data_IF_875458863289
#
_entry.id   IF_875458863289
#
_cell.length_a   1.000
_cell.length_b   1.000
_cell.length_c   1.000
_cell.angle_alpha   90.00
_cell.angle_beta   90.00
_cell.angle_gamma   90.00
#
_symmetry.space_group_name_H-M   'P 1'
#
loop_
_entity.id
_entity.type
_entity.pdbx_description
1 polymer ?
#
# COMPACT_ATOMS: atom_id res chain seq x y z
N UNK A 1 -38.97 14.24 -42.64
CA UNK A 1 -37.84 13.69 -42.60
C UNK A 1 -37.03 14.62 -41.11
N UNK A 2 -37.54 14.35 -39.57
CA UNK A 2 -36.66 15.37 -38.87
C UNK A 2 -35.46 14.31 -38.12
N UNK A 3 -34.41 14.88 -38.30
CA UNK A 3 -33.12 14.13 -38.08
C UNK A 3 -32.88 14.18 -36.21
N UNK A 4 -32.82 12.91 -35.78
CA UNK A 4 -32.84 12.79 -34.61
C UNK A 4 -31.24 12.62 -34.39
N UNK A 5 -30.36 13.75 -33.93
CA UNK A 5 -28.96 13.32 -34.07
C UNK A 5 -29.26 13.20 -32.20
N UNK A 6 -29.51 11.47 -31.54
CA UNK A 6 -28.92 11.12 -30.39
C UNK A 6 -27.49 11.94 -29.69
N UNK A 7 -27.57 12.45 -29.00
CA UNK A 7 -26.50 12.72 -28.20
C UNK A 7 -25.84 11.61 -27.79
N UNK A 8 -25.08 11.46 -28.48
CA UNK A 8 -23.75 10.13 -27.21
C UNK A 8 -23.11 10.97 -26.09
N UNK A 9 -24.36 10.39 -24.99
CA UNK A 9 -23.53 10.45 -23.77
C UNK A 9 -22.39 9.51 -23.79
N UNK A 10 -21.18 10.02 -23.49
CA UNK A 10 -19.91 9.06 -23.18
C UNK A 10 -20.19 8.06 -21.93
N UNK A 11 -21.15 7.63 -22.01
CA UNK A 11 -20.61 6.19 -21.06
C UNK A 11 -19.30 6.02 -20.82
N UNK A 12 -18.81 6.19 -19.16
CA UNK A 12 -17.56 5.93 -19.13
C UNK A 12 -17.72 4.38 -19.18
N UNK A 13 -16.24 3.62 -19.85
CA UNK A 13 -16.76 2.34 -20.69
C UNK A 13 -15.70 1.97 -19.08
N UNK A 14 -15.41 2.38 -18.31
CA UNK A 14 -13.99 1.49 -17.48
C UNK A 14 -14.53 0.86 -16.73
N UNK A 15 -15.42 -0.37 -16.45
CA UNK A 15 -16.22 -0.74 -15.07
C UNK A 15 -15.35 -0.59 -13.90
N UNK A 16 -14.01 -1.25 -14.20
CA UNK A 16 -12.82 -0.89 -12.89
C UNK A 16 -11.61 -0.39 -13.71
N UNK A 17 -10.45 0.40 -12.81
CA UNK A 17 -9.24 1.22 -13.25
C UNK A 17 -8.17 0.18 -12.84
N UNK A 18 -8.17 -0.92 -12.48
CA UNK A 18 -7.32 -2.12 -12.23
C UNK A 18 -6.84 -2.50 -13.57
N UNK A 19 -5.51 -1.77 -13.87
CA UNK A 19 -4.23 -2.39 -15.22
C UNK A 19 -4.86 -3.87 -14.88
N UNK A 20 -4.89 -4.72 -13.71
CA UNK A 20 -5.25 -6.13 -14.20
C UNK A 20 -6.12 -6.33 -14.84
N UNK A 21 -7.17 -5.35 -14.95
CA UNK A 21 -8.42 -5.56 -15.78
C UNK A 21 -8.75 -4.66 -17.15
N UNK A 22 -7.18 -4.33 -17.11
CA UNK A 22 -7.49 -3.29 -18.81
C UNK A 22 -6.28 -3.70 -19.89
N UNK A 23 -7.02 -3.59 -21.33
CA UNK A 23 -5.70 -4.11 -21.69
C UNK A 23 -5.02 -2.80 -22.52
N UNK A 24 -4.01 -2.80 -23.23
CA UNK A 24 -3.31 -1.61 -23.56
C UNK A 24 -3.77 -0.41 -24.44
N UNK A 25 -4.75 -0.90 -25.23
CA UNK A 25 -5.31 0.01 -25.94
C UNK A 25 -6.29 1.19 -24.51
N UNK A 26 -7.05 0.75 -23.58
CA UNK A 26 -8.31 1.11 -22.58
C UNK A 26 -6.76 2.41 -22.15
N UNK A 27 -5.55 1.78 -21.32
CA UNK A 27 -4.31 2.47 -21.08
C UNK A 27 -3.99 3.74 -22.19
N UNK A 28 -4.03 3.60 -23.54
CA UNK A 28 -3.68 4.40 -24.76
C UNK A 28 -4.64 5.46 -24.18
N UNK A 29 -6.16 5.00 -24.37
CA UNK A 29 -7.34 6.32 -24.56
C UNK A 29 -7.28 6.85 -22.84
N UNK A 30 -6.96 5.96 -22.08
CA UNK A 30 -6.56 6.69 -20.72
C UNK A 30 -6.02 7.81 -20.55
N UNK A 31 -4.10 7.63 -21.46
CA UNK A 31 -3.42 8.54 -21.38
C UNK A 31 -3.15 9.98 -22.44
N UNK A 32 -4.48 9.57 -23.39
CA UNK A 32 -5.24 10.83 -23.98
C UNK A 32 -5.77 11.51 -23.28
N UNK A 33 -5.98 11.84 -21.95
CA UNK A 33 -7.07 12.24 -21.07
C UNK A 33 -6.41 12.71 -19.61
N UNK A 34 -5.52 11.53 -19.38
CA UNK A 34 -5.25 11.81 -17.58
C UNK A 34 -3.12 11.31 -17.96
N UNK A 35 -2.90 11.49 -17.28
CA UNK A 35 -1.73 10.85 -16.74
C UNK A 35 -0.84 10.53 -15.39
N UNK A 36 -1.99 10.77 -14.74
CA UNK A 36 -1.81 9.84 -13.18
C UNK A 36 -1.95 8.78 -13.13
N UNK A 37 -1.57 8.26 -12.24
CA UNK A 37 -1.21 6.32 -12.02
C UNK A 37 -0.85 6.06 -10.39
N UNK A 38 -1.90 4.95 -9.48
CA UNK A 38 -1.14 4.89 -8.82
C UNK A 38 -0.27 3.63 -9.01
N UNK A 39 1.03 2.87 -7.94
CA UNK A 39 1.87 2.38 -7.44
C UNK A 39 1.76 1.75 -6.64
N UNK A 40 1.19 0.54 -5.79
CA UNK A 40 1.03 -0.13 -4.82
C UNK A 40 2.58 -1.11 -4.15
N UNK A 41 3.11 -0.81 -2.87
CA UNK A 41 4.16 -1.46 -2.71
C UNK A 41 3.69 -1.99 -1.28
N UNK A 42 4.06 -3.75 -1.56
CA UNK A 42 3.81 -4.35 -0.35
C UNK A 42 4.73 -5.35 -0.10
N UNK A 43 4.19 -5.97 1.07
CA UNK A 43 5.60 -7.25 1.40
C UNK A 43 5.00 -8.75 1.78
N UNK A 44 5.95 -9.41 1.10
CA UNK A 44 5.37 -11.10 1.69
C UNK A 44 5.73 -11.23 3.00
N UNK A 45 5.17 -11.09 4.27
CA UNK A 45 6.06 -11.28 5.19
C UNK A 45 5.08 -11.56 7.01
N UNK A 46 5.69 -11.88 7.97
CA UNK A 46 5.21 -12.11 8.73
C UNK A 46 4.21 -11.55 9.65
N UNK A 47 2.67 -11.84 9.93
CA UNK A 47 1.96 -10.71 10.53
C UNK A 47 1.38 -11.41 11.73
N UNK A 48 1.86 -12.32 12.67
CA UNK A 48 1.36 -13.26 13.35
C UNK A 48 0.38 -14.00 13.01
N UNK A 49 -0.89 -13.75 13.24
CA UNK A 49 -2.20 -14.13 12.86
C UNK A 49 -2.90 -14.02 12.03
N UNK A 50 -2.17 -13.06 11.10
CA UNK A 50 -3.08 -12.86 9.94
C UNK A 50 -1.97 -12.86 8.39
N UNK A 51 -2.43 -12.52 7.62
CA UNK A 51 -2.02 -13.41 6.05
C UNK A 51 -0.67 -12.85 6.02
N UNK A 52 0.53 -13.80 5.52
CA UNK A 52 1.33 -13.07 5.42
C UNK A 52 1.81 -12.16 3.93
N UNK A 53 0.36 -11.75 2.87
CA UNK A 53 0.29 -10.31 2.33
C UNK A 53 -0.22 -9.84 2.54
N UNK A 54 -0.72 -8.91 4.27
CA UNK A 54 -1.22 -8.33 4.54
C UNK A 54 -0.97 -7.03 4.44
N UNK A 55 0.44 -6.74 3.81
CA UNK A 55 0.82 -5.29 3.27
C UNK A 55 0.22 -5.19 2.78
N UNK A 56 0.35 -6.12 1.14
CA UNK A 56 -0.05 -6.16 -0.03
C UNK A 56 -1.65 -6.41 -0.38
N UNK A 57 -2.29 -6.60 0.23
CA UNK A 57 -3.65 -6.95 0.08
C UNK A 57 -4.33 -5.38 0.97
N UNK A 58 -3.70 -4.93 2.22
CA UNK A 58 -4.29 -3.08 2.16
C UNK A 58 -3.50 -2.28 1.47
N UNK A 59 -2.25 -2.64 0.90
CA UNK A 59 -1.91 -1.19 0.07
C UNK A 59 -2.66 -1.51 -1.37
N UNK A 60 -2.73 -2.74 -2.19
CA UNK A 60 -3.56 -3.06 -3.36
C UNK A 60 -5.09 -2.45 -3.02
N UNK A 61 -5.96 -2.13 -1.72
CA UNK A 61 -6.68 -2.42 -1.58
C UNK A 61 -7.42 -0.77 -1.34
N UNK A 62 -6.38 -0.58 -0.52
CA UNK A 62 -6.66 0.89 -0.16
C UNK A 62 -6.24 1.79 -1.93
N UNK A 63 -5.09 1.38 -2.42
CA UNK A 63 -5.35 1.93 -3.64
C UNK A 63 -6.74 2.20 -4.46
N UNK A 64 -7.08 1.42 -4.81
CA UNK A 64 -8.22 0.93 -5.36
C UNK A 64 -9.52 1.89 -5.08
N UNK A 65 -9.67 1.70 -3.67
CA UNK A 65 -10.82 2.48 -3.10
C UNK A 65 -10.76 3.87 -3.44
N UNK A 66 -9.40 4.07 -3.44
CA UNK A 66 -8.86 5.43 -3.46
C UNK A 66 -8.80 6.16 -4.60
N UNK A 67 -8.71 5.42 -5.68
CA UNK A 67 -8.24 5.61 -7.20
C UNK A 67 -9.23 5.49 -7.67
N UNK A 68 -10.25 4.70 -8.11
CA UNK A 68 -11.49 4.27 -8.75
C UNK A 68 -12.07 5.36 -8.87
N UNK A 69 -12.77 6.23 -8.11
CA UNK A 69 -14.08 7.22 -8.53
C UNK A 69 -13.24 8.33 -9.13
N UNK A 70 -11.74 8.42 -8.99
CA UNK A 70 -11.70 8.83 -9.85
C UNK A 70 -11.01 9.21 -11.08
N UNK A 71 -11.42 7.85 -11.37
CA UNK A 71 -11.02 6.82 -12.93
C UNK A 71 -9.57 7.56 -12.83
N UNK A 72 -9.15 6.69 -11.66
CA UNK A 72 -7.40 6.70 -12.17
C UNK A 72 -6.87 5.10 -11.91
N UNK A 73 -5.62 4.92 -13.13
CA UNK A 73 -5.44 3.02 -12.93
C UNK A 73 -4.46 3.01 -11.78
N UNK A 74 -4.97 1.70 -11.52
CA UNK A 74 -3.97 1.01 -9.96
C UNK A 74 -3.10 0.06 -10.52
N UNK A 75 -1.90 0.44 -10.86
CA UNK A 75 -0.84 -1.13 -11.05
C UNK A 75 -1.06 -2.40 -10.10
N UNK A 76 -0.98 -3.41 -10.84
CA UNK A 76 -0.32 -4.51 -9.90
C UNK A 76 0.34 -4.31 -8.46
N UNK A 77 0.05 -4.82 -7.11
CA UNK A 77 1.34 -4.31 -5.75
C UNK A 77 2.33 -5.30 -6.48
N UNK A 78 2.98 -4.34 -6.17
CA UNK A 78 4.81 -5.33 -5.71
C UNK A 78 4.84 -6.08 -4.81
N UNK A 79 4.43 -6.84 -4.69
CA UNK A 79 4.21 -8.17 -3.23
C UNK A 79 5.52 -8.21 -2.47
N UNK A 80 6.66 -8.26 -3.06
CA UNK A 80 8.16 -8.34 -2.41
C UNK A 80 8.61 -7.17 -2.11
N UNK A 81 8.75 -7.29 -0.91
CA UNK A 81 10.07 -5.72 -0.16
C UNK A 81 10.76 -6.22 0.39
N UNK A 82 11.27 -5.33 1.62
CA UNK A 82 12.77 -5.23 1.99
C UNK A 82 12.09 -5.75 3.69
N UNK A 83 12.20 -6.98 3.77
CA UNK A 83 12.02 -7.63 5.23
C UNK A 83 13.37 -8.43 5.82
N UNK A 84 14.78 -7.99 5.79
CA UNK A 84 15.40 -8.83 6.33
C UNK A 84 15.22 -9.17 7.98
N UNK A 85 15.15 -8.63 8.85
CA UNK A 85 14.76 -9.05 10.06
C UNK A 85 13.59 -10.07 10.27
N UNK A 86 12.62 -10.07 9.27
CA UNK A 86 11.90 -11.42 9.83
C UNK A 86 12.11 -12.48 8.56
N UNK A 87 13.25 -12.57 8.07
CA UNK A 87 13.92 -13.72 7.01
C UNK A 87 13.76 -15.03 8.40
N UNK A 88 13.63 -14.74 9.20
CA UNK A 88 13.19 -16.32 10.39
C UNK A 88 11.79 -17.12 10.38
N UNK A 89 11.12 -16.32 10.28
CA UNK A 89 9.70 -16.42 10.12
C UNK A 89 9.49 -17.34 8.53
N UNK A 90 9.13 -18.34 8.44
CA UNK A 90 9.01 -19.49 7.39
C UNK A 90 7.69 -18.20 6.38
N UNK A 91 7.86 -18.17 5.12
CA UNK A 91 6.81 -17.62 4.31
C UNK A 91 7.53 -16.10 4.46
N UNK A 92 7.83 -15.65 4.78
CA UNK A 92 8.53 -14.33 4.67
C UNK A 92 9.80 -14.47 3.69
N UNK A 93 9.70 -13.55 2.58
CA UNK A 93 10.48 -13.35 1.67
C UNK A 93 10.91 -12.29 0.82
N UNK A 94 12.22 -11.56 1.29
CA UNK A 94 12.92 -10.48 1.71
C UNK A 94 13.82 -10.07 0.15
N UNK A 95 13.82 -8.97 -0.52
CA UNK A 95 14.56 -8.52 -1.49
C UNK A 95 15.60 -7.61 -0.46
N UNK A 96 16.92 -7.71 -1.34
CA UNK A 96 18.10 -7.00 -1.36
C UNK A 96 17.43 -5.71 -1.56
N UNK A 97 17.88 -4.54 -0.50
CA UNK A 97 17.84 -3.07 -0.89
C UNK A 97 18.05 -2.93 -2.16
N UNK A 98 19.24 -2.37 -3.14
CA UNK A 98 19.62 -2.69 -4.11
C UNK A 98 18.78 -3.39 -4.64
N UNK A 99 18.29 -4.78 -5.33
CA UNK A 99 17.39 -5.31 -5.96
C UNK A 99 16.08 -4.92 -6.28
N UNK A 100 15.83 -4.44 -5.22
CA UNK A 100 13.70 -3.68 -4.54
C UNK A 100 14.19 -2.12 -5.52
N UNK A 101 15.20 -1.64 -5.12
CA UNK A 101 15.45 -0.46 -5.95
C UNK A 101 15.47 -0.18 -7.07
N UNK A 102 16.21 -1.56 -7.98
CA UNK A 102 16.18 -2.13 -9.78
C UNK A 102 15.08 -1.77 -10.05
N UNK A 103 14.47 -2.90 -9.17
CA UNK A 103 13.04 -2.91 -9.61
C UNK A 103 11.75 -2.21 -9.66
N UNK A 104 11.80 -1.05 -8.91
CA UNK A 104 11.08 0.21 -8.64
C UNK A 104 11.33 1.32 -9.98
N UNK A 105 12.80 1.48 -9.72
CA UNK A 105 13.21 1.45 -10.78
C UNK A 105 12.85 1.51 -12.54
N UNK A 106 12.98 0.34 -12.87
CA UNK A 106 12.08 -0.07 -13.90
C UNK A 106 10.91 -0.07 -14.17
N UNK A 107 10.37 -0.31 -13.17
CA UNK A 107 8.95 -0.27 -13.28
C UNK A 107 8.61 1.32 -13.34
N UNK A 108 8.91 2.46 -12.78
CA UNK A 108 8.93 4.04 -12.96
C UNK A 108 9.37 4.31 -14.43
N UNK A 109 10.51 4.09 -14.73
CA UNK A 109 11.09 3.97 -16.12
C UNK A 109 9.82 3.82 -17.12
N UNK A 110 9.34 2.51 -17.20
CA UNK A 110 8.76 2.00 -18.02
C UNK A 110 6.65 2.96 -18.46
N UNK A 111 6.73 3.50 -16.89
CA UNK A 111 5.43 3.98 -16.38
C UNK A 111 6.12 5.68 -17.02
N UNK A 112 6.78 6.24 -16.84
CA UNK A 112 7.07 7.37 -17.65
C UNK A 112 7.46 7.29 -18.78
N UNK A 113 7.87 6.59 -19.58
CA UNK A 113 8.24 6.09 -21.14
C UNK A 113 6.61 6.24 -21.96
N UNK A 114 5.71 5.53 -20.96
CA UNK A 114 4.26 5.43 -21.47
C UNK A 114 3.39 6.31 -21.70
N UNK A 115 4.05 7.38 -20.60
CA UNK A 115 3.44 8.61 -20.47
C UNK A 115 2.70 9.36 -19.38
N UNK A 116 2.57 8.14 -18.15
CA UNK A 116 2.82 8.65 -16.56
C UNK A 116 3.55 9.39 -15.96
N UNK A 117 3.03 10.75 -15.75
CA UNK A 117 3.47 11.77 -15.16
C UNK A 117 3.26 11.86 -13.70
N UNK A 118 2.12 11.59 -13.06
CA UNK A 118 1.69 11.99 -11.99
C UNK A 118 1.55 10.64 -11.35
N UNK A 119 2.37 10.08 -10.67
CA UNK A 119 2.17 8.58 -9.75
C UNK A 119 2.26 8.65 -7.85
N UNK A 120 1.51 8.21 -8.03
CA UNK A 120 1.43 8.05 -6.43
C UNK A 120 1.51 7.01 -6.04
N UNK A 121 2.50 6.69 -5.37
CA UNK A 121 3.40 5.28 -4.61
C UNK A 121 2.21 5.01 -3.07
N UNK A 122 1.57 4.22 -3.09
CA UNK A 122 0.87 3.88 -1.91
C UNK A 122 1.63 2.91 -1.28
N UNK A 123 2.68 2.83 -0.24
CA UNK A 123 3.28 1.88 0.68
C UNK A 123 2.65 1.58 2.01
N UNK A 124 2.48 0.01 1.69
CA UNK A 124 1.80 -0.69 2.88
C UNK A 124 2.69 -1.49 3.77
N UNK A 125 4.30 -1.07 3.54
CA UNK A 125 5.56 -1.88 4.34
C UNK A 125 6.86 -0.91 4.89
N UNK A 126 6.59 -1.06 6.03
CA UNK A 126 7.90 -0.39 6.56
C UNK A 126 8.83 0.12 6.06
N UNK A 127 9.35 -1.61 5.82
CA UNK A 127 10.67 -1.61 5.28
C UNK A 127 11.15 -0.86 3.79
N UNK A 128 9.91 -0.85 3.18
CA UNK A 128 10.16 -0.05 1.86
C UNK A 128 10.42 1.37 1.89
N UNK A 129 10.77 1.86 3.11
CA UNK A 129 10.94 3.44 3.50
C UNK A 129 12.11 4.29 2.69
N UNK A 130 13.00 2.71 2.34
CA UNK A 130 14.36 3.29 1.54
C UNK A 130 13.71 3.96 -0.18
N UNK A 131 12.47 3.15 -0.42
CA UNK A 131 12.28 3.82 -1.58
C UNK A 131 12.25 5.44 -1.43
N UNK A 132 11.25 6.03 -0.59
CA UNK A 132 11.26 7.79 -0.50
C UNK A 132 12.87 8.29 -0.75
N UNK A 133 13.81 7.88 -0.52
CA UNK A 133 14.72 8.28 -0.91
C UNK A 133 15.02 8.46 -2.21
N UNK A 134 14.83 6.83 -2.62
CA UNK A 134 15.51 6.63 -4.36
C UNK A 134 14.52 7.44 -5.38
N UNK A 135 13.05 7.35 -4.83
CA UNK A 135 12.24 8.62 -5.64
C UNK A 135 12.75 9.69 -5.91
N UNK A 136 13.42 10.27 -4.91
CA UNK A 136 14.35 11.41 -4.60
C UNK A 136 15.04 11.96 -5.62
N UNK A 137 16.11 10.85 -6.06
CA UNK A 137 17.43 10.80 -6.79
C UNK A 137 16.81 10.38 -8.30
N UNK A 138 15.46 9.49 -8.47
CA UNK A 138 15.11 9.27 -9.61
C UNK A 138 14.68 10.40 -10.41
N UNK A 139 13.58 11.26 -9.75
CA UNK A 139 12.84 12.65 -10.34
C UNK A 139 13.92 13.67 -10.96
N UNK A 140 15.18 13.40 -10.11
CA UNK A 140 16.10 14.52 -10.64
C UNK A 140 16.59 13.94 -12.04
N UNK A 141 16.37 13.16 -12.39
CA UNK A 141 16.91 12.32 -13.71
C UNK A 141 15.38 12.66 -14.61
N UNK A 142 14.39 12.77 -14.50
CA UNK A 142 13.10 12.58 -14.80
C UNK A 142 12.20 13.63 -14.85
N UNK A 143 12.97 14.88 -15.45
CA UNK A 143 11.96 16.26 -15.06
C UNK A 143 10.66 16.43 -16.19
N UNK A 144 9.88 16.44 -15.07
CA UNK A 144 8.34 16.72 -15.57
C UNK A 144 7.37 15.72 -15.08
N UNK A 145 8.27 14.51 -14.20
CA UNK A 145 7.13 13.35 -13.74
C UNK A 145 7.57 13.97 -11.96
N UNK A 146 5.90 13.72 -11.75
CA UNK A 146 5.88 14.09 -10.19
C UNK A 146 5.38 12.77 -9.38
N UNK A 147 6.47 12.28 -8.52
CA UNK A 147 5.90 11.03 -7.26
C UNK A 147 5.27 11.93 -5.91
N UNK A 148 4.37 11.26 -5.66
CA UNK A 148 4.35 11.02 -4.58
C UNK A 148 4.69 9.81 -3.73
N UNK A 149 5.08 10.15 -2.18
CA UNK A 149 5.03 8.46 -1.28
C UNK A 149 4.60 8.42 -0.38
N UNK A 150 3.73 7.52 -0.18
CA UNK A 150 2.30 7.65 1.17
C UNK A 150 2.85 6.32 1.86
N UNK A 151 2.97 6.47 2.98
CA UNK A 151 2.55 5.42 4.12
C UNK A 151 1.44 5.54 4.62
N UNK A 152 0.84 4.76 4.14
CA UNK A 152 -1.02 4.85 4.03
C UNK A 152 -0.77 5.07 5.62
N UNK A 153 -0.39 3.99 6.55
CA UNK A 153 -0.73 3.39 8.08
C UNK A 153 -0.33 4.47 8.75
N UNK A 154 0.39 5.43 8.56
CA UNK A 154 0.90 6.13 9.38
C UNK A 154 0.73 8.30 9.21
N UNK A 155 0.13 7.75 8.47
CA UNK A 155 -0.74 9.28 7.42
C UNK A 155 -1.54 9.91 8.58
N UNK A 156 -1.35 10.85 8.90
CA UNK A 156 -1.66 11.95 9.68
C UNK A 156 -2.98 11.41 10.13
N UNK A 157 -3.96 11.57 9.44
CA UNK A 157 -5.99 10.85 9.12
C UNK A 157 -5.63 9.96 10.11
N UNK A 158 -5.10 8.87 9.47
CA UNK A 158 -5.07 7.30 9.62
C UNK A 158 -4.44 7.29 11.68
N UNK A 159 -3.19 8.09 11.61
CA UNK A 159 -2.65 7.23 12.76
C UNK A 159 -3.23 8.48 14.02
N UNK A 160 -4.09 9.89 13.27
CA UNK A 160 -4.85 10.42 14.82
C UNK A 160 -6.18 9.14 14.96
N UNK A 161 -6.69 8.38 13.68
CA UNK A 161 -7.91 7.31 14.03
C UNK A 161 -7.21 6.31 15.22
N UNK A 162 -6.07 5.62 15.08
CA UNK A 162 -5.05 4.52 15.30
C UNK A 162 -5.06 4.87 16.87
N UNK A 163 -4.55 6.32 17.12
CA UNK A 163 -4.48 6.82 18.39
C UNK A 163 -5.96 7.28 19.27
N UNK A 164 -6.62 7.71 18.57
CA UNK A 164 -7.99 7.81 19.11
C UNK A 164 -8.71 6.74 20.18
N UNK A 165 -8.26 5.30 18.86
CA UNK A 165 -9.03 4.05 19.54
C UNK A 165 -8.14 3.35 20.23
N UNK A 166 -6.93 3.35 20.28
CA UNK A 166 -6.07 2.50 21.08
C UNK A 166 -4.33 3.08 20.90
N UNK A 167 -3.53 4.10 21.67
CA UNK A 167 -2.29 4.16 21.35
C UNK A 167 -1.48 3.09 21.30
N UNK A 168 -1.62 2.01 21.74
CA UNK A 168 -0.64 0.74 21.45
C UNK A 168 -0.81 -0.31 20.51
N UNK A 169 -0.63 0.29 19.37
CA UNK A 169 -0.90 -0.19 18.26
C UNK A 169 0.42 -0.40 17.31
N UNK A 170 0.72 -1.41 16.54
CA UNK A 170 2.30 -1.97 16.51
C UNK A 170 1.82 -2.78 14.83
N UNK A 171 3.50 -3.18 14.40
CA UNK A 171 2.87 -4.28 13.18
C UNK A 171 2.48 -5.44 14.00
N UNK A 172 2.05 -6.19 12.70
CA UNK A 172 1.05 -7.35 13.03
C UNK A 172 0.30 -7.39 14.41
N UNK A 173 -0.42 -6.13 15.05
CA UNK A 173 -1.29 -5.68 16.07
C UNK A 173 -2.49 -5.55 15.36
N UNK A 174 -3.70 -5.69 16.22
CA UNK A 174 -5.38 -5.03 15.80
C UNK A 174 -5.23 -3.70 14.53
N UNK A 175 -4.26 -2.92 14.71
CA UNK A 175 -4.60 -2.02 13.50
C UNK A 175 -4.15 -2.41 12.14
N UNK A 176 -3.55 -3.74 11.76
CA UNK A 176 -3.38 -4.30 10.35
C UNK A 176 -4.28 -5.75 10.39
N UNK A 177 -5.34 -5.63 11.21
CA UNK A 177 -5.98 -6.84 11.61
C UNK A 177 -7.87 -6.36 10.75
N UNK A 178 -7.82 -6.47 9.92
CA UNK A 178 -8.96 -6.39 8.74
C UNK A 178 -9.77 -7.24 8.12
N UNK A 179 -10.96 -6.75 7.80
CA UNK A 179 -11.54 -8.47 7.74
C UNK A 179 -10.57 -9.09 6.69
N UNK A 180 -10.21 -8.14 5.75
CA UNK A 180 -9.15 -9.07 4.56
C UNK A 180 -8.25 -9.72 4.70
N UNK A 181 -7.57 -9.43 5.87
CA UNK A 181 -6.30 -9.64 6.65
C UNK A 181 -6.59 -11.14 6.89
N UNK A 182 -7.64 -11.09 7.31
CA UNK A 182 -7.58 -11.96 8.58
C UNK A 182 -7.49 -13.58 7.68
N UNK A 183 -7.28 -14.68 8.33
CA UNK A 183 -7.15 -16.24 7.67
C UNK A 183 -8.98 -17.14 8.48
N UNK A 184 -9.47 -17.72 7.94
CA UNK A 184 -10.07 -18.32 8.10
C UNK A 184 -10.39 -19.15 9.41
N UNK A 185 -10.27 -19.86 10.08
CA UNK A 185 -10.52 -20.79 11.66
C UNK A 185 -9.11 -20.17 12.15
N UNK A 186 -8.36 -19.22 11.88
CA UNK A 186 -7.44 -18.79 12.94
C UNK A 186 -8.07 -18.04 14.37
N UNK A 187 -7.89 -18.61 15.75
CA UNK A 187 -7.76 -18.25 16.71
C UNK A 187 -6.61 -16.97 17.56
N UNK A 188 -7.04 -15.66 17.29
CA UNK A 188 -6.26 -14.87 17.20
C UNK A 188 -6.52 -14.74 19.51
N UNK A 189 -5.25 -14.53 20.20
CA UNK A 189 -5.13 -14.09 21.48
C UNK A 189 -5.91 -12.73 21.79
N UNK A 190 -6.69 -12.97 22.87
CA UNK A 190 -7.37 -12.09 23.22
C UNK A 190 -6.55 -10.59 24.71
N UNK A 191 -5.72 -11.32 25.18
CA UNK A 191 -4.71 -10.44 26.07
C UNK A 191 -3.99 -10.07 25.14
N UNK A 192 -3.50 -8.50 25.94
CA UNK A 192 -2.58 -7.91 24.98
C UNK A 192 -1.54 -7.84 25.55
N UNK A 193 -0.54 -8.02 24.24
CA UNK A 193 0.79 -8.21 24.27
C UNK A 193 2.08 -7.01 24.83
N UNK A 194 2.63 -7.24 25.55
CA UNK A 194 3.50 -6.22 26.08
C UNK A 194 4.63 -5.63 24.69
N UNK A 195 4.58 -4.44 24.91
CA UNK A 195 5.30 -3.30 23.99
C UNK A 195 6.41 -4.01 23.56
N UNK A 196 7.02 -4.21 22.51
CA UNK A 196 8.40 -4.46 22.50
C UNK A 196 9.04 -3.15 21.71
N UNK A 197 10.05 -2.63 22.10
CA UNK A 197 10.76 -1.77 21.49
C UNK A 197 11.93 -1.86 20.02
N UNK A 198 11.34 -1.26 19.14
CA UNK A 198 11.44 -1.81 17.72
C UNK A 198 13.14 -1.18 17.67
N UNK A 199 13.56 -0.09 18.17
CA UNK A 199 14.89 0.32 17.57
C UNK A 199 15.94 -0.86 18.24
N UNK A 200 15.44 -2.16 19.73
CA UNK A 200 16.34 -3.00 20.08
C UNK A 200 16.02 -4.29 18.95
N UNK A 201 15.06 -3.99 18.38
CA UNK A 201 14.57 -5.48 17.47
C UNK A 201 15.29 -5.00 16.21
N UNK A 202 15.60 -3.93 16.04
CA UNK A 202 16.66 -3.59 14.60
C UNK A 202 17.42 -3.83 14.63
N UNK A 203 18.46 -4.54 15.79
CA UNK A 203 20.11 -4.33 16.29
C UNK A 203 19.94 -6.05 16.18
N UNK A 204 19.24 -6.70 16.21
CA UNK A 204 19.33 -8.07 16.50
C UNK A 204 19.39 -8.87 15.05
N UNK A 205 19.74 -9.67 15.02
CA UNK A 205 19.75 -10.70 13.55
C UNK A 205 18.14 -11.49 13.80
N UNK A 206 18.24 -12.04 12.81
CA UNK A 206 16.70 -12.49 12.23
C UNK A 206 16.14 -13.40 13.15
N UNK A 207 17.19 -14.72 13.53
CA UNK A 207 16.62 -15.42 14.53
C UNK A 207 16.28 -15.07 16.14
N UNK A 208 17.10 -14.12 16.65
CA UNK A 208 16.74 -13.80 17.46
C UNK A 208 15.91 -12.27 17.64
N UNK A 209 15.43 -12.01 16.74
CA UNK A 209 14.10 -11.78 16.32
C UNK A 209 13.09 -12.25 16.67
N UNK A 210 13.36 -13.27 16.12
CA UNK A 210 11.91 -14.54 16.25
C UNK A 210 11.94 -15.05 17.16
N UNK A 211 13.06 -15.36 17.99
CA UNK A 211 13.04 -15.89 19.29
C UNK A 211 12.29 -14.57 20.61
N UNK A 212 13.14 -13.83 20.18
CA UNK A 212 12.13 -12.44 20.94
C UNK A 212 10.80 -12.17 20.73
N UNK A 213 10.32 -11.93 19.40
CA UNK A 213 9.06 -11.96 19.53
C UNK A 213 8.00 -13.20 19.34
N UNK A 214 8.14 -14.43 19.59
CA UNK A 214 7.29 -15.79 18.71
C UNK A 214 6.36 -15.54 18.13
N UNK A 215 5.60 -14.87 18.15
CA UNK A 215 4.69 -15.09 16.90
C UNK A 215 4.81 -14.05 16.39
N UNK A 216 5.55 -12.71 16.21
CA UNK A 216 5.66 -11.84 14.99
C UNK A 216 5.17 -10.20 15.76
N UNK A 217 3.91 -10.58 16.67
CA UNK A 217 3.23 -9.40 16.48
C UNK A 217 4.28 -8.28 17.73
N UNK A 218 4.48 -6.97 17.43
CA UNK A 218 5.65 -5.98 18.05
C UNK A 218 5.05 -5.46 19.47
N UNK A 219 3.81 -5.61 19.92
CA UNK A 219 2.53 -5.57 20.86
C UNK A 219 1.38 -4.83 20.61
N UNK A 220 0.37 -4.96 21.52
CA UNK A 220 -0.93 -4.71 21.49
C UNK A 220 -2.07 -5.71 21.60
N UNK A 221 -3.02 -5.18 21.17
CA UNK A 221 -4.25 -6.45 21.31
C UNK A 221 -3.90 -6.82 19.60
N UNK A 222 -4.62 -8.22 19.28
CA UNK A 222 -4.41 -8.86 18.15
C UNK A 222 -5.88 -8.79 17.41
N UNK A 223 -6.61 -8.00 17.95
CA UNK A 223 -7.91 -7.71 17.17
C UNK A 223 -8.73 -6.54 17.62
N UNK A 224 -9.61 -5.78 17.18
CA UNK A 224 -10.75 -4.89 17.32
C UNK A 224 -11.84 -5.19 16.79
N UNK A 225 -12.91 -4.34 16.99
CA UNK A 225 -14.45 -4.55 16.75
C UNK A 225 -13.92 -4.05 14.95
N UNK A 226 -14.84 -4.17 14.68
CA UNK A 226 -14.98 -4.25 12.71
C UNK A 226 -15.02 -2.59 12.42
N UNK A 227 -15.91 -1.89 13.32
CA UNK A 227 -16.72 -0.77 13.47
C UNK A 227 -15.30 0.06 13.45
N UNK A 228 -14.53 0.24 13.88
CA UNK A 228 -13.28 0.65 14.92
C UNK A 228 -12.50 0.69 13.40
N UNK A 229 -12.09 -0.70 13.21
CA UNK A 229 -11.50 -0.95 11.78
C UNK A 229 -11.86 -0.26 10.63
N UNK A 230 -12.81 -0.22 10.23
CA UNK A 230 -13.85 0.80 9.35
C UNK A 230 -13.77 2.06 9.63
N UNK A 231 -13.27 2.49 10.42
CA UNK A 231 -13.18 4.24 10.51
C UNK A 231 -11.48 4.61 10.03
N UNK A 232 -10.92 3.50 10.61
CA UNK A 232 -8.91 3.34 10.38
C UNK A 232 -9.20 3.79 8.69
N UNK A 233 -9.75 2.49 8.00
CA UNK A 233 -9.38 2.15 6.48
C UNK A 233 -10.52 3.75 6.22
N UNK A 234 -12.00 3.71 6.31
CA UNK A 234 -12.25 5.17 5.65
C UNK A 234 -11.10 6.60 5.67
N UNK A 235 -10.38 6.95 6.80
CA UNK A 235 -9.69 8.09 6.58
C UNK A 235 -7.78 7.64 6.04
N UNK A 236 -7.96 6.58 5.82
CA UNK A 236 -7.05 6.00 4.90
C UNK A 236 -7.20 6.18 3.10
N UNK A 237 -8.33 5.74 3.42
CA UNK A 237 -9.03 5.66 1.74
C UNK A 237 -8.92 7.51 1.25
N UNK A 238 -9.86 8.40 1.99
CA UNK A 238 -9.84 9.84 2.23
C UNK A 238 -8.72 10.25 2.05
N UNK A 239 -7.43 9.91 3.01
CA UNK A 239 -6.43 11.01 2.83
C UNK A 239 -5.67 10.47 1.41
N UNK A 240 -5.68 9.43 1.38
CA UNK A 240 -5.24 8.96 -0.40
C UNK A 240 -5.76 9.51 -1.65
N UNK A 241 -6.94 9.52 -1.43
CA UNK A 241 -8.02 9.99 -2.90
C UNK A 241 -7.58 11.79 -2.43
N UNK A 242 -7.33 12.51 -1.22
CA UNK A 242 -6.70 13.75 -1.30
C UNK A 242 -5.64 13.85 -1.76
N UNK A 243 -4.68 13.15 -1.73
CA UNK A 243 -3.11 13.02 -2.82
C UNK A 243 -3.02 12.93 -3.96
N UNK A 244 -4.64 12.13 -4.25
CA UNK A 244 -4.49 11.43 -6.02
C UNK A 244 -5.03 12.99 -6.60
N UNK A 245 -6.01 13.96 -5.83
CA UNK A 245 -6.79 14.58 -6.13
C UNK A 245 -6.22 16.47 -6.09
N UNK A 246 -5.10 16.27 -4.76
CA UNK A 246 -4.50 17.60 -4.70
C UNK A 246 -3.25 18.05 -6.19
N UNK A 247 -3.34 18.99 -5.51
CA UNK A 247 -1.93 19.82 -6.41
C UNK A 247 -0.50 18.86 -6.85
N UNK A 248 -0.02 18.93 -7.93
CA UNK A 248 1.02 17.86 -8.47
C UNK A 248 2.33 18.87 -8.59
N UNK A 249 1.90 20.13 -8.21
CA UNK A 249 3.15 20.83 -8.21
C UNK A 249 4.07 21.12 -7.14
#
# INVERSE_FOLDING_TARGET
>A
MKNLRESAESVDHFSSMRISEMNWMMVEEYLGRDDRAVLPLGCTEQHAYLSLSTDSILAERLAVEAAEPLGVPVFPVLAYGITPYFRAFPGTITLRVETYMSVVGDILDAMAEHGFKRILIVNGHGGNTPVQGFVGEWIADHPGVRIKFHNWWNAPKVWAQVQAIDPVASHASWMENFPWTRLAKINVPTEQKPMNDPEKLRRLDPKSVREHLKDGNYGGLYQRDDEEMMKIWQAGVEETRALLSEDWT
#
